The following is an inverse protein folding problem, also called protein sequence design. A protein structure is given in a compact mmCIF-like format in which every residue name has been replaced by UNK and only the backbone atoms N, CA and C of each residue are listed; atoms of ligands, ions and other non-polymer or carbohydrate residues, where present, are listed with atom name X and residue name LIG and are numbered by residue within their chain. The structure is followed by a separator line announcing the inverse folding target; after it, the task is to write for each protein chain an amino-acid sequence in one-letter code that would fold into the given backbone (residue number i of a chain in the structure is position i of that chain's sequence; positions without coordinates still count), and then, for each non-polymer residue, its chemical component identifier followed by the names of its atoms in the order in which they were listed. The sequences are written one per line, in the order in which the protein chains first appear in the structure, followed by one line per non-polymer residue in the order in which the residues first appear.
data_IF_507329140821
#
_entry.id   IF_507329140821
#
_cell.length_a   1.000
_cell.length_b   1.000
_cell.length_c   1.000
_cell.angle_alpha   90.00
_cell.angle_beta   90.00
_cell.angle_gamma   90.00
#
_symmetry.space_group_name_H-M   'P 1'
#
loop_
_entity.id
_entity.type
_entity.pdbx_description
1 polymer ?
#
# COMPACT_ATOMS: atom_id res chain seq x y z
N UNK A 1 -11.11 -13.61 11.58
CA UNK A 1 -10.82 -15.04 10.56
C UNK A 1 -10.27 -14.05 9.26
N UNK A 2 -9.20 -14.25 8.21
CA UNK A 2 -8.91 -14.00 7.62
C UNK A 2 -9.81 -14.93 6.64
N UNK A 3 -11.20 -14.13 5.60
CA UNK A 3 -11.66 -14.34 4.71
C UNK A 3 -11.44 -14.89 3.64
N UNK A 4 -9.91 -14.71 3.37
CA UNK A 4 -9.03 -15.08 2.27
C UNK A 4 -7.50 -15.38 2.54
N UNK A 5 -7.68 -16.74 2.25
CA UNK A 5 -6.09 -17.66 2.02
C UNK A 5 -6.23 -17.35 0.63
N UNK A 6 -5.50 -16.29 0.20
CA UNK A 6 -4.83 -16.66 -1.22
C UNK A 6 -3.38 -17.40 -0.87
N UNK A 7 -3.22 -18.38 -0.99
CA UNK A 7 -2.35 -19.30 -1.37
C UNK A 7 -0.99 -18.47 -2.46
N UNK A 8 -0.44 -17.96 -1.54
CA UNK A 8 0.80 -16.56 -2.59
C UNK A 8 2.18 -17.41 -2.27
N UNK A 9 2.13 -18.12 -1.84
CA UNK A 9 4.00 -19.09 -1.95
C UNK A 9 4.30 -19.51 -3.21
N UNK A 10 3.22 -20.08 -3.84
CA UNK A 10 3.33 -20.60 -5.28
C UNK A 10 3.81 -19.80 -6.37
N UNK A 11 3.22 -18.25 -5.80
CA UNK A 11 3.81 -16.88 -7.21
C UNK A 11 5.71 -17.26 -6.97
N UNK A 12 6.15 -17.44 -8.49
CA UNK A 12 7.53 -17.04 -8.45
C UNK A 12 7.81 -15.87 -8.63
N UNK A 13 8.46 -15.44 -7.88
CA UNK A 13 9.24 -14.15 -8.01
C UNK A 13 10.40 -14.01 -8.59
N UNK A 14 10.50 -13.46 -9.78
CA UNK A 14 11.68 -13.11 -10.38
C UNK A 14 13.05 -12.03 -9.42
N UNK A 15 13.90 -12.50 -8.94
CA UNK A 15 14.82 -11.25 -8.15
C UNK A 15 15.55 -10.33 -8.89
N UNK A 16 15.95 -11.24 -10.30
CA UNK A 16 16.50 -9.89 -10.64
C UNK A 16 15.84 -9.00 -11.71
N UNK A 17 14.50 -9.29 -11.88
CA UNK A 17 13.83 -7.88 -12.52
C UNK A 17 12.71 -7.41 -11.13
N UNK A 18 13.66 -7.46 -9.74
CA UNK A 18 12.93 -6.88 -8.96
C UNK A 18 13.46 -4.96 -9.40
N UNK A 19 13.11 -3.99 -9.49
CA UNK A 19 13.13 -2.67 -9.42
C UNK A 19 13.78 -1.90 -8.54
N UNK A 20 14.68 -0.93 -8.62
CA UNK A 20 15.27 -0.34 -7.56
C UNK A 20 14.39 0.63 -7.05
N UNK A 21 13.57 1.30 -7.61
CA UNK A 21 12.09 2.49 -6.92
C UNK A 21 10.89 2.51 -7.96
N UNK A 22 9.99 2.17 -7.27
CA UNK A 22 8.83 2.85 -7.84
C UNK A 22 7.91 4.00 -7.44
N UNK A 23 7.03 4.75 -7.92
CA UNK A 23 6.17 5.41 -7.68
C UNK A 23 4.63 5.71 -8.14
N UNK A 24 4.00 5.69 -6.91
CA UNK A 24 2.27 5.18 -7.14
C UNK A 24 1.14 6.04 -6.42
N UNK A 25 0.51 6.86 -7.87
CA UNK A 25 -0.23 7.79 -6.75
C UNK A 25 -1.86 6.80 -6.85
N UNK A 26 -2.26 6.80 -5.68
CA UNK A 26 -3.71 6.57 -5.39
C UNK A 26 -4.43 7.74 -5.34
N UNK A 27 -5.89 7.81 -6.34
CA UNK A 27 -6.68 9.35 -6.04
C UNK A 27 -7.55 9.13 -4.49
N UNK A 28 -8.23 10.14 -3.75
CA UNK A 28 -8.91 9.98 -3.52
C UNK A 28 -10.15 9.55 -3.46
N UNK A 29 -10.93 9.76 -2.94
CA UNK A 29 -12.49 8.63 -3.19
C UNK A 29 -13.08 9.16 -1.75
N UNK A 30 -14.59 9.27 -2.71
CA UNK A 30 -16.09 10.00 -2.51
C UNK A 30 -16.98 8.64 -1.56
N UNK A 31 -16.98 7.82 -0.64
CA UNK A 31 -17.70 6.74 -0.29
C UNK A 31 -18.98 7.00 -0.23
N UNK A 32 -19.65 8.18 0.59
CA UNK A 32 -21.16 8.33 0.85
C UNK A 32 -22.10 9.10 0.04
N UNK A 33 -22.69 8.31 -1.16
CA UNK A 33 -23.07 9.95 -1.77
C UNK A 33 -24.41 10.07 -1.71
N UNK A 34 -24.93 10.93 -0.98
CA UNK A 34 -26.32 11.37 -0.61
C UNK A 34 -27.15 10.03 -0.20
N UNK A 35 -27.78 9.99 -1.73
CA UNK A 35 -28.77 8.36 -1.20
C UNK A 35 -28.25 7.09 -1.29
N UNK A 36 -27.19 7.07 -1.40
CA UNK A 36 -25.78 5.96 -1.93
C UNK A 36 -25.47 5.65 -0.92
N UNK A 37 -25.54 5.86 0.44
CA UNK A 37 -24.88 6.12 1.61
C UNK A 37 -24.87 4.24 1.76
N UNK A 38 -22.96 4.01 1.83
CA UNK A 38 -22.25 2.99 1.87
C UNK A 38 -22.75 1.97 0.91
N UNK A 39 -23.19 2.29 -0.20
CA UNK A 39 -23.52 1.80 -1.63
C UNK A 39 -22.79 1.91 -2.32
N UNK A 40 -22.77 3.42 -2.97
CA UNK A 40 -22.10 4.34 -4.06
C UNK A 40 -21.05 5.38 -3.91
N UNK A 41 -19.63 4.77 -4.61
CA UNK A 41 -18.51 5.73 -3.98
C UNK A 41 -18.14 5.98 -5.27
N UNK A 42 -17.19 7.19 -5.42
CA UNK A 42 -16.42 7.01 -6.18
C UNK A 42 -15.02 7.68 -6.44
N UNK A 43 -14.25 7.71 -7.12
CA UNK A 43 -12.55 8.17 -7.11
C UNK A 43 -12.90 9.45 -7.83
N UNK A 44 -12.05 10.49 -7.38
CA UNK A 44 -11.50 11.59 -8.74
C UNK A 44 -9.92 11.58 -8.72
N UNK A 45 -9.53 12.55 -9.91
CA UNK A 45 -8.36 12.64 -10.70
C UNK A 45 -7.43 13.04 -9.22
N UNK A 46 -8.39 14.23 -8.90
CA UNK A 46 -7.35 14.87 -7.46
C UNK A 46 -8.21 15.23 -6.40
N UNK A 47 -7.57 15.29 -5.34
CA UNK A 47 -6.07 14.92 -4.99
C UNK A 47 -5.88 13.54 -4.97
N UNK A 48 -5.11 13.44 -4.27
CA UNK A 48 -4.42 12.28 -4.21
C UNK A 48 -3.17 12.01 -3.41
N UNK A 49 -2.83 10.54 -2.79
CA UNK A 49 -2.14 10.57 -1.74
C UNK A 49 -0.70 9.71 -2.37
N UNK A 50 0.53 9.55 -2.88
CA UNK A 50 1.53 9.02 -3.16
C UNK A 50 2.26 7.74 -2.72
N UNK A 51 2.94 6.96 -3.03
CA UNK A 51 3.60 6.24 -2.27
C UNK A 51 4.88 5.91 -2.82
N UNK A 52 6.14 6.43 -2.85
CA UNK A 52 7.32 6.10 -3.18
C UNK A 52 7.96 5.09 -2.37
N UNK A 53 8.16 3.21 -2.89
CA UNK A 53 9.02 2.56 -2.62
C UNK A 53 10.53 2.63 -3.11
N UNK A 54 11.56 1.57 -2.49
CA UNK A 54 12.90 2.16 -3.00
C UNK A 54 13.17 0.66 -2.08
N UNK A 55 13.96 -0.27 -2.80
CA UNK A 55 14.55 -1.53 -2.87
C UNK A 55 15.90 -1.12 -1.67
N UNK A 56 15.80 -1.80 -0.97
CA UNK A 56 17.59 -1.74 -0.02
C UNK A 56 18.36 -2.97 0.22
N UNK A 57 19.33 -2.92 0.64
CA UNK A 57 20.07 -4.24 0.94
C UNK A 57 19.68 -4.90 1.97
N UNK A 58 19.30 -4.50 3.13
CA UNK A 58 18.71 -4.73 4.40
C UNK A 58 17.54 -5.71 4.53
N UNK A 59 17.36 -6.34 4.51
CA UNK A 59 15.64 -6.98 4.62
C UNK A 59 14.65 -6.19 5.50
N UNK A 60 13.39 -6.48 5.24
CA UNK A 60 11.93 -5.87 5.66
C UNK A 60 11.55 -4.47 5.33
N UNK A 61 10.68 -3.85 6.21
CA UNK A 61 9.79 -2.89 5.47
C UNK A 61 10.01 -2.00 6.73
N UNK A 62 10.67 -0.75 6.08
CA UNK A 62 10.66 0.53 6.49
C UNK A 62 9.96 1.72 6.91
N UNK A 63 9.72 2.96 7.45
CA UNK A 63 9.31 4.19 6.76
C UNK A 63 10.19 4.89 6.67
N UNK A 64 10.42 5.18 5.25
CA UNK A 64 11.62 6.21 5.28
C UNK A 64 10.82 8.09 5.36
N UNK A 65 10.63 8.20 5.48
CA UNK A 65 9.83 9.39 5.67
C UNK A 65 8.13 9.60 5.33
N UNK A 66 7.71 10.59 6.03
CA UNK A 66 5.92 10.93 5.51
C UNK A 66 6.24 12.66 5.50
N UNK A 67 5.63 12.65 4.41
CA UNK A 67 5.58 14.39 4.06
C UNK A 67 4.02 14.50 4.11
N UNK A 68 3.61 15.74 4.56
CA UNK A 68 2.48 16.62 4.59
C UNK A 68 1.29 15.93 5.50
N UNK A 69 1.47 15.20 6.28
CA UNK A 69 1.14 14.21 7.48
C UNK A 69 0.32 15.67 9.07
N UNK A 70 1.61 16.45 9.01
CA UNK A 70 1.55 17.24 10.02
C UNK A 70 2.47 16.55 11.30
N UNK A 71 3.31 15.58 10.84
CA UNK A 71 3.89 14.79 11.95
C UNK A 71 2.65 13.55 13.15
N UNK A 72 2.00 13.27 11.82
CA UNK A 72 0.81 12.73 13.25
C UNK A 72 0.32 11.18 12.67
N UNK A 73 1.73 10.71 11.75
CA UNK A 73 1.63 9.65 11.23
C UNK A 73 2.63 8.79 11.84
N UNK A 74 2.68 7.36 12.49
CA UNK A 74 3.69 6.91 12.81
C UNK A 74 4.74 6.31 11.84
N UNK A 75 5.80 6.72 12.00
CA UNK A 75 7.37 6.24 11.38
C UNK A 75 7.31 4.87 11.50
N UNK A 76 6.81 3.90 12.81
CA UNK A 76 7.44 3.04 13.10
C UNK A 76 6.11 2.20 12.12
N UNK A 77 7.06 1.31 11.37
CA UNK A 77 6.52 -0.02 10.08
C UNK A 77 5.62 -0.66 10.73
N UNK A 78 5.78 -1.01 12.15
CA UNK A 78 4.39 -1.97 12.89
C UNK A 78 3.52 -1.57 13.12
N UNK A 79 3.41 0.36 13.24
CA UNK A 79 2.07 0.91 13.22
C UNK A 79 1.54 1.62 12.24
N UNK A 80 2.31 1.71 11.37
CA UNK A 80 1.70 2.62 10.13
C UNK A 80 1.20 1.42 9.21
N UNK A 81 -0.30 1.45 8.38
CA UNK A 81 -1.16 0.30 7.76
C UNK A 81 -0.47 0.47 6.98
N UNK A 82 0.14 1.25 5.63
CA UNK A 82 0.94 0.87 4.79
C UNK A 82 1.84 -0.16 4.86
N UNK A 83 3.12 0.40 5.17
CA UNK A 83 3.39 -0.86 6.12
C UNK A 83 3.54 -1.95 6.35
N UNK A 84 2.68 -2.01 7.43
CA UNK A 84 2.01 -3.14 8.31
C UNK A 84 1.32 -4.51 6.72
N UNK A 85 0.62 -3.62 5.39
CA UNK A 85 0.23 -4.48 4.38
C UNK A 85 0.87 -4.88 3.67
N UNK A 86 2.25 -4.08 3.22
CA UNK A 86 3.33 -4.50 2.72
C UNK A 86 4.10 -5.43 3.47
N UNK A 87 4.61 -5.68 4.77
CA UNK A 87 4.84 -6.37 5.35
C UNK A 87 4.27 -8.00 5.24
N UNK A 88 2.52 -7.88 5.59
CA UNK A 88 1.78 -9.09 5.29
C UNK A 88 2.23 -9.79 4.16
N UNK A 89 1.47 -9.00 2.78
CA UNK A 89 1.94 -9.21 1.40
C UNK A 89 3.28 -10.16 1.67
N UNK A 90 4.39 -9.46 1.69
CA UNK A 90 5.61 -10.14 1.70
C UNK A 90 5.55 -11.14 2.46
N UNK A 91 5.12 -11.52 4.02
CA UNK A 91 4.73 -13.09 4.57
C UNK A 91 4.13 -13.79 3.27
N UNK A 92 3.41 -13.50 3.17
CA UNK A 92 2.32 -14.43 2.51
C UNK A 92 2.86 -14.87 1.03
N UNK A 93 4.10 -14.07 0.64
CA UNK A 93 4.90 -14.71 -1.03
C UNK A 93 5.81 -15.30 -0.27
N UNK A 94 6.07 -15.54 0.81
CA UNK A 94 7.81 -16.23 1.49
C UNK A 94 8.70 -15.59 0.83
N UNK A 95 8.77 -13.90 0.89
CA UNK A 95 9.87 -13.07 0.55
C UNK A 95 10.34 -11.99 1.54
N UNK A 96 9.76 -12.22 2.88
CA UNK A 96 9.89 -11.05 3.78
C UNK A 96 11.24 -10.84 4.51
N UNK A 97 12.23 -12.18 4.33
CA UNK A 97 13.69 -12.24 5.03
C UNK A 97 14.87 -11.67 3.45
N UNK A 98 14.12 -11.88 2.36
CA UNK A 98 14.88 -12.29 1.32
C UNK A 98 14.80 -10.56 0.52
N UNK A 99 13.75 -9.26 0.63
CA UNK A 99 13.33 -8.57 0.18
C UNK A 99 13.97 -7.14 1.17
N UNK A 100 14.18 -6.15 0.77
CA UNK A 100 14.22 -4.69 2.11
C UNK A 100 13.69 -4.02 0.72
N UNK A 101 12.83 -2.79 1.67
CA UNK A 101 11.89 -1.92 1.21
C UNK A 101 11.76 -0.88 2.24
N UNK A 102 11.85 0.58 1.47
CA UNK A 102 11.92 1.91 2.64
C UNK A 102 10.99 2.34 1.74
N UNK A 103 10.01 2.89 2.35
CA UNK A 103 8.57 3.56 2.20
C UNK A 103 8.67 4.90 2.44
N UNK A 104 8.11 6.16 1.33
CA UNK A 104 7.81 7.55 1.50
C UNK A 104 6.84 7.40 1.31
N UNK A 105 5.70 8.19 2.33
CA UNK A 105 4.62 8.48 2.17
C UNK A 105 4.49 10.15 1.77
N UNK A 106 3.45 10.41 0.58
CA UNK A 106 3.41 11.98 0.30
C UNK A 106 2.16 11.90 0.18
N UNK A 107 1.43 12.80 1.68
CA UNK A 107 -0.04 12.81 1.93
C UNK A 107 0.06 14.08 1.21
N UNK A 108 -1.51 14.54 0.35
CA UNK A 108 -1.71 15.80 -0.35
C UNK A 108 -3.40 15.86 -0.21
N UNK A 109 -3.93 14.70 0.74
CA UNK A 109 -5.10 14.99 1.47
C UNK A 109 -4.86 15.22 2.86
N UNK A 110 -5.66 15.95 3.58
CA UNK A 110 -5.57 16.35 4.93
C UNK A 110 -6.35 15.08 5.45
N UNK A 111 -5.49 14.61 6.48
CA UNK A 111 -5.97 13.78 7.61
C UNK A 111 -7.48 14.04 8.30
N UNK A 112 -8.11 12.95 8.25
CA UNK A 112 -9.53 12.70 8.55
C UNK A 112 -10.33 13.95 8.12
N UNK A 113 -9.95 14.09 6.52
CA UNK A 113 -11.17 15.01 5.72
C UNK A 113 -12.44 13.64 5.02
N UNK A 114 -12.47 12.62 5.08
CA UNK A 114 -13.29 12.04 4.60
C UNK A 114 -13.31 11.66 2.89
N UNK A 115 -11.82 12.14 2.98
CA UNK A 115 -11.38 11.69 1.34
C UNK A 115 -10.67 9.97 0.65
N UNK A 116 -10.87 9.39 2.00
CA UNK A 116 -10.19 7.90 2.16
C UNK A 116 -8.51 8.08 1.70
N UNK A 117 -8.20 9.38 2.47
CA UNK A 117 -6.62 9.25 2.83
C UNK A 117 -6.12 7.96 2.96
N UNK A 118 -6.22 6.95 3.83
CA UNK A 118 -6.04 5.78 4.92
C UNK A 118 -5.95 5.00 3.55
N UNK A 119 -7.17 4.65 3.35
CA UNK A 119 -7.35 3.15 2.00
C UNK A 119 -6.14 4.03 0.20
N UNK A 120 -6.16 5.43 0.48
CA UNK A 120 -5.33 5.59 -0.85
C UNK A 120 -4.40 5.17 -0.66
N UNK A 121 -3.42 5.78 0.47
CA UNK A 121 -2.13 5.16 0.67
C UNK A 121 -1.83 3.85 0.64
N UNK A 122 -2.51 2.91 1.49
CA UNK A 122 -2.90 1.66 1.56
C UNK A 122 -2.66 0.88 0.08
N UNK A 123 -3.59 1.51 -0.69
CA UNK A 123 -4.04 0.82 -2.18
C UNK A 123 -2.42 1.51 -2.86
N UNK A 124 -1.75 2.59 -2.58
CA UNK A 124 -0.60 2.64 -3.63
C UNK A 124 0.34 2.14 -2.87
N UNK A 125 0.52 1.44 -1.14
CA UNK A 125 1.96 0.78 -0.87
C UNK A 125 1.65 -0.35 -1.60
N UNK A 126 0.69 -1.31 -1.32
CA UNK A 126 0.43 -2.36 -2.10
C UNK A 126 0.60 -2.19 -3.88
N UNK A 127 0.21 -1.86 -4.66
CA UNK A 127 0.58 -1.64 -5.67
C UNK A 127 2.02 -1.25 -5.80
N UNK A 128 2.53 -0.37 -4.71
CA UNK A 128 4.39 0.06 -5.29
C UNK A 128 4.97 -0.98 -4.64
N UNK A 129 4.48 -2.10 -3.57
CA UNK A 129 5.30 -3.02 -3.66
C UNK A 129 5.15 -4.37 -4.68
N UNK A 130 3.88 -4.88 -5.06
CA UNK A 130 3.74 -5.27 -6.30
C UNK A 130 4.29 -4.84 -7.99
N UNK A 131 4.38 -3.25 -8.10
CA UNK A 131 5.38 -2.98 -8.85
C UNK A 131 7.01 -2.97 -8.71
N UNK A 132 7.16 -2.95 -8.00
CA UNK A 132 8.39 -2.97 -7.56
C UNK A 132 9.40 -4.46 -7.97
N UNK A 133 7.84 -5.35 -7.55
CA UNK A 133 8.47 -7.17 -6.93
C UNK A 133 8.25 -7.58 -9.29
N UNK A 134 7.91 -6.45 -10.04
CA UNK A 134 7.50 -6.93 -11.56
C UNK A 134 5.94 -7.02 -11.52
N UNK A 135 5.01 -7.03 -11.01
CA UNK A 135 3.57 -7.02 -11.05
C UNK A 135 3.41 -8.09 -10.94
N UNK A 136 4.09 -9.12 -10.09
CA UNK A 136 3.36 -11.12 -9.88
C UNK A 136 2.05 -11.25 -9.87
N UNK A 137 1.41 -10.25 -9.13
CA UNK A 137 0.41 -9.98 -8.35
C UNK A 137 -1.11 -9.05 -9.34
N UNK A 138 -2.14 -9.92 -9.61
CA UNK A 138 -3.19 -9.19 -10.28
C UNK A 138 -4.26 -8.29 -9.30
N UNK A 139 -5.16 -7.71 -9.32
CA UNK A 139 -5.57 -6.50 -8.87
C UNK A 139 -6.29 -7.53 -7.50
N UNK A 140 -7.04 -8.46 -8.45
CA UNK A 140 -8.43 -9.58 -7.37
C UNK A 140 -7.18 -9.75 -6.53
N UNK A 141 -5.95 -10.41 -6.31
CA UNK A 141 -5.29 -10.71 -5.54
C UNK A 141 -4.90 -9.54 -4.63
N UNK A 142 -4.65 -8.63 -4.59
CA UNK A 142 -3.99 -7.62 -3.76
C UNK A 142 -5.50 -7.13 -3.23
N UNK A 143 -6.55 -7.32 -3.67
CA UNK A 143 -7.78 -6.44 -2.65
C UNK A 143 -7.91 -7.32 -1.37
N UNK A 144 -7.38 -8.25 -0.83
CA UNK A 144 -7.83 -8.68 0.39
C UNK A 144 -6.75 -7.82 1.54
N UNK A 145 -5.86 -7.52 0.86
CA UNK A 145 -4.95 -6.58 1.58
C UNK A 145 -5.11 -5.73 1.86
N UNK A 146 -6.17 -5.03 0.99
CA UNK A 146 -6.12 -3.53 0.88
C UNK A 146 -7.38 -3.20 1.99
N UNK A 147 -8.07 -4.33 2.17
CA UNK A 147 -9.15 -4.36 3.03
C UNK A 147 -8.83 -4.10 4.50
N UNK A 148 -7.50 -5.64 4.76
CA UNK A 148 -7.26 -5.52 5.81
C UNK A 148 -6.34 -4.59 6.81
N UNK A 149 -5.87 -3.49 5.73
CA UNK A 149 -5.60 -2.14 6.46
C UNK A 149 -6.24 -1.38 6.80
N UNK A 150 -7.71 -1.34 6.46
CA UNK A 150 -8.49 -0.42 6.69
C UNK A 150 -9.34 -0.86 8.07
#
# INVERSE_FOLDING_TARGET
MPVYQNNLKDKKIDFDAIKDKVRVFAPATVANMICGFDILGFAVDEPGDEVKMYRVSESGVRIRSIVGDGGRLPLDADRNTVSACVKMLLIDLGISQDIGVEIELIKHMPIGSGLGSSSASTVAGLFAINALLGNPLTKDELMPYCVEGE
#
